data_IF_746739559776
#
_entry.id   IF_746739559776
#
_cell.length_a   1.000
_cell.length_b   1.000
_cell.length_c   1.000
_cell.angle_alpha   90.00
_cell.angle_beta   90.00
_cell.angle_gamma   90.00
#
_symmetry.space_group_name_H-M   'P 1'
#
loop_
_entity.id
_entity.type
_entity.pdbx_description
1 polymer ?
#
# COMPACT_ATOMS: atom_id res chain seq x y z
N UNK A 1 -11.29 12.77 14.83
CA UNK A 1 -9.93 11.91 14.76
C UNK A 1 -9.82 10.87 16.03
N UNK A 2 -9.99 9.86 15.60
CA UNK A 2 -8.88 8.99 16.93
C UNK A 2 -7.26 8.47 16.68
N UNK A 3 -7.21 8.49 17.57
CA UNK A 3 -5.26 8.94 18.00
C UNK A 3 -4.97 7.49 18.45
N UNK A 4 -4.44 6.58 18.05
CA UNK A 4 -3.73 5.26 18.90
C UNK A 4 -1.94 5.29 18.88
N UNK A 5 -1.64 5.53 19.49
CA UNK A 5 -0.01 5.45 19.73
C UNK A 5 0.20 3.79 19.59
N UNK A 6 1.65 3.75 18.46
CA UNK A 6 2.51 2.64 17.85
C UNK A 6 2.64 1.88 18.80
N UNK A 7 2.58 2.01 19.91
CA UNK A 7 3.33 1.42 21.63
C UNK A 7 2.59 1.57 22.56
N UNK A 8 2.06 0.31 22.96
CA UNK A 8 0.99 0.39 24.62
C UNK A 8 2.07 -0.53 25.40
N UNK A 9 2.26 -0.11 26.78
CA UNK A 9 2.19 -0.91 27.44
C UNK A 9 1.26 -1.92 28.13
N UNK A 10 0.82 -2.55 28.00
CA UNK A 10 -0.18 -3.36 29.22
C UNK A 10 0.64 -5.24 29.06
N UNK A 11 -0.65 -5.74 30.23
CA UNK A 11 -0.50 -7.36 30.42
C UNK A 11 -0.07 -8.17 29.41
N UNK A 12 0.60 -8.94 29.45
CA UNK A 12 0.81 -9.96 28.71
C UNK A 12 0.38 -11.10 28.88
N UNK A 13 -0.36 -12.01 28.33
CA UNK A 13 -0.93 -13.09 28.96
C UNK A 13 0.03 -14.57 28.72
N UNK A 14 0.96 -14.25 27.87
CA UNK A 14 1.66 -15.58 27.67
C UNK A 14 2.25 -16.25 28.98
N UNK A 15 2.33 -17.42 29.18
CA UNK A 15 3.34 -17.80 30.27
C UNK A 15 4.08 -17.82 31.26
N UNK A 16 5.73 -17.39 29.79
CA UNK A 16 6.35 -16.63 29.75
C UNK A 16 6.90 -15.35 30.51
N UNK A 17 6.20 -14.37 30.07
CA UNK A 17 6.18 -12.84 30.43
C UNK A 17 4.89 -12.27 31.45
N UNK A 18 3.95 -13.15 31.93
CA UNK A 18 2.98 -12.37 33.11
C UNK A 18 3.25 -11.25 33.73
N UNK A 19 3.75 -10.24 32.53
CA UNK A 19 3.91 -8.71 33.62
C UNK A 19 3.56 -8.30 32.16
N UNK A 20 3.53 -6.63 32.77
CA UNK A 20 3.01 -5.14 31.51
C UNK A 20 4.86 -5.31 30.95
N UNK A 21 4.52 -5.42 29.73
CA UNK A 21 5.98 -5.31 28.89
C UNK A 21 5.43 -4.15 27.49
N UNK A 22 5.88 -3.49 27.10
CA UNK A 22 5.89 -2.57 25.58
C UNK A 22 5.45 -3.94 24.53
N UNK A 23 4.12 -3.12 24.17
CA UNK A 23 3.48 -4.06 22.63
C UNK A 23 3.66 -3.12 21.70
N UNK A 24 3.56 -3.67 20.51
CA UNK A 24 3.94 -2.96 19.30
C UNK A 24 1.98 -3.09 18.81
N UNK A 25 1.20 -1.89 18.59
CA UNK A 25 0.20 -1.92 17.98
C UNK A 25 -0.06 -1.72 16.75
N UNK A 26 -1.40 -2.91 16.33
CA UNK A 26 -1.59 -2.53 14.50
C UNK A 26 -2.89 -3.04 14.24
N UNK A 27 -3.25 -2.77 13.04
CA UNK A 27 -4.54 -2.87 13.09
C UNK A 27 -4.95 -3.87 12.58
N UNK A 28 -6.29 -4.84 12.90
CA UNK A 28 -6.37 -5.91 12.28
C UNK A 28 -6.96 -5.85 11.09
N UNK A 29 -6.52 -6.29 10.05
CA UNK A 29 -7.06 -6.73 8.40
C UNK A 29 -7.68 -8.09 8.53
N UNK A 30 -8.76 -8.19 8.05
CA UNK A 30 -9.04 -9.72 7.35
C UNK A 30 -8.39 -10.19 6.45
N UNK A 31 -7.82 -11.50 6.56
CA UNK A 31 -7.36 -11.97 6.03
C UNK A 31 -7.97 -12.66 4.89
N UNK A 32 -7.51 -13.27 3.54
CA UNK A 32 -8.80 -14.16 2.36
C UNK A 32 -8.85 -15.13 3.47
N UNK A 33 -10.47 -15.26 2.83
CA UNK A 33 -11.17 -16.37 2.98
C UNK A 33 -11.04 -17.73 2.83
N UNK A 34 -10.92 -18.83 2.95
CA UNK A 34 -10.40 -20.27 3.02
C UNK A 34 -11.38 -20.59 2.10
N UNK A 35 -10.88 -21.32 1.01
CA UNK A 35 -12.06 -22.63 -0.04
C UNK A 35 -12.32 -23.98 0.86
N UNK A 36 -11.53 -24.02 1.90
CA UNK A 36 -11.35 -25.28 2.63
C UNK A 36 -12.38 -25.89 3.40
N UNK A 37 -12.95 -23.79 3.88
CA UNK A 37 -13.81 -24.17 5.00
C UNK A 37 -14.90 -25.03 4.75
N UNK A 38 -14.85 -25.75 5.83
CA UNK A 38 -16.58 -27.04 6.09
C UNK A 38 -17.79 -25.73 4.91
N UNK A 39 -18.16 -24.78 5.94
CA UNK A 39 -18.74 -23.48 5.39
C UNK A 39 -19.02 -23.85 3.84
N UNK A 40 -18.26 -22.95 2.99
CA UNK A 40 -17.58 -22.83 1.63
C UNK A 40 -18.17 -23.80 1.25
N UNK A 41 -17.31 -25.04 1.17
CA UNK A 41 -17.66 -26.54 0.50
C UNK A 41 -18.92 -27.06 0.42
N UNK A 42 -19.41 -26.91 1.62
CA UNK A 42 -21.27 -26.87 2.18
C UNK A 42 -21.97 -26.44 1.00
N UNK A 43 -21.25 -24.92 0.67
CA UNK A 43 -22.60 -23.37 0.11
C UNK A 43 -22.03 -24.13 -1.38
N UNK A 44 -20.80 -23.93 -1.84
CA UNK A 44 -20.33 -24.49 -3.29
C UNK A 44 -21.24 -26.04 -3.57
N UNK A 45 -21.01 -26.57 -3.04
CA UNK A 45 -21.69 -27.69 -3.56
C UNK A 45 -23.67 -27.41 -3.63
N UNK A 46 -23.96 -26.76 -2.38
CA UNK A 46 -25.25 -25.99 -2.62
C UNK A 46 -25.59 -25.46 -3.56
N UNK A 47 -24.63 -24.70 -4.30
CA UNK A 47 -24.58 -23.71 -5.34
C UNK A 47 -24.26 -24.26 -6.78
N UNK A 48 -24.18 -25.34 -6.63
CA UNK A 48 -23.60 -26.52 -8.02
C UNK A 48 -24.90 -26.61 -8.63
N UNK A 49 -24.98 -26.91 -9.80
CA UNK A 49 -26.58 -27.29 -10.65
C UNK A 49 -27.22 -26.14 -11.07
N UNK A 50 -28.91 -26.55 -11.42
CA UNK A 50 -29.81 -25.44 -11.65
C UNK A 50 -30.41 -25.25 -10.46
N UNK A 51 -31.11 -23.68 -11.00
CA UNK A 51 -31.85 -22.81 -9.57
C UNK A 51 -31.50 -22.21 -8.71
N UNK A 52 -30.34 -21.19 -9.66
CA UNK A 52 -29.95 -19.85 -9.52
C UNK A 52 -29.00 -19.80 -8.08
N UNK A 53 -29.39 -18.90 -7.41
CA UNK A 53 -28.72 -18.23 -5.72
C UNK A 53 -29.33 -19.04 -4.38
N UNK A 54 -28.73 -19.92 -4.14
CA UNK A 54 -28.93 -20.54 -3.03
C UNK A 54 -29.31 -20.28 -1.40
N UNK A 55 -28.59 -18.96 -1.57
CA UNK A 55 -28.75 -18.54 -0.03
C UNK A 55 -28.53 -17.09 -0.46
N UNK A 56 -29.65 -16.52 0.70
CA UNK A 56 -29.73 -14.76 0.65
C UNK A 56 -28.65 -14.08 0.86
N UNK A 57 -28.67 -13.18 -0.14
CA UNK A 57 -27.40 -12.16 0.43
C UNK A 57 -28.11 -10.93 0.99
N UNK A 58 -27.50 -10.53 1.75
CA UNK A 58 -27.84 -9.11 2.62
C UNK A 58 -27.67 -7.69 1.60
N UNK A 59 -28.69 -7.34 1.13
CA UNK A 59 -29.19 -5.91 0.55
C UNK A 59 -28.83 -4.69 1.91
N UNK A 60 -29.58 -4.92 2.69
CA UNK A 60 -29.70 -3.42 3.91
C UNK A 60 -28.84 -3.28 4.75
N UNK A 61 -27.82 -2.83 4.18
CA UNK A 61 -26.70 -2.23 4.91
C UNK A 61 -27.23 -1.00 6.25
N UNK A 62 -27.49 -1.18 7.03
CA UNK A 62 -27.85 -0.06 8.13
C UNK A 62 -26.14 0.53 8.56
N UNK A 63 -25.45 -0.15 8.72
CA UNK A 63 -23.81 0.21 9.68
C UNK A 63 -23.06 1.40 8.92
N UNK A 64 -22.95 2.29 8.54
CA UNK A 64 -21.83 2.48 7.71
C UNK A 64 -20.40 2.35 8.38
N UNK A 65 -19.88 2.23 9.69
CA UNK A 65 -19.20 2.30 10.05
C UNK A 65 -18.54 0.40 10.83
N UNK A 66 -17.46 0.25 11.03
CA UNK A 66 -16.83 -1.19 10.95
C UNK A 66 -16.32 -1.27 12.36
N UNK A 67 -16.30 -1.53 13.67
CA UNK A 67 -15.69 -1.89 15.12
C UNK A 67 -14.09 -2.44 14.67
N UNK A 68 -13.24 -1.70 15.15
CA UNK A 68 -11.77 -1.23 15.05
C UNK A 68 -11.16 -2.06 15.39
N UNK A 69 -10.47 -3.10 15.51
CA UNK A 69 -9.64 -4.24 16.47
C UNK A 69 -7.97 -3.91 16.01
N UNK A 70 -7.85 -3.99 17.08
CA UNK A 70 -6.28 -3.55 17.68
C UNK A 70 -5.70 -5.08 17.81
N UNK A 71 -4.49 -5.61 16.97
CA UNK A 71 -3.57 -6.29 17.13
C UNK A 71 -2.44 -5.70 17.92
N UNK A 72 -2.42 -6.26 19.25
CA UNK A 72 -1.01 -5.88 20.12
C UNK A 72 -0.37 -7.21 19.69
N UNK A 73 1.26 -6.99 19.65
CA UNK A 73 2.36 -8.03 19.57
C UNK A 73 3.06 -7.65 20.74
N UNK A 74 3.58 -8.47 21.43
CA UNK A 74 4.43 -8.49 22.26
C UNK A 74 5.74 -8.46 22.19
N UNK A 75 6.74 -7.50 22.44
CA UNK A 75 7.94 -7.20 21.91
C UNK A 75 8.86 -8.50 22.16
N UNK A 76 8.87 -9.21 23.27
CA UNK A 76 9.44 -10.56 24.19
C UNK A 76 8.76 -11.88 23.28
N UNK A 77 7.92 -11.91 23.48
CA UNK A 77 7.47 -13.08 23.22
C UNK A 77 6.64 -13.53 21.78
N UNK A 78 6.33 -12.43 21.28
CA UNK A 78 5.81 -12.14 20.07
C UNK A 78 4.42 -12.86 20.60
N UNK A 79 3.85 -12.73 21.17
CA UNK A 79 2.13 -13.29 21.44
C UNK A 79 1.64 -11.92 20.82
N UNK A 80 0.52 -12.14 20.16
CA UNK A 80 -0.48 -11.80 19.67
C UNK A 80 -1.51 -11.64 20.47
N UNK A 81 -2.24 -10.21 20.93
CA UNK A 81 -3.63 -10.26 21.28
C UNK A 81 -4.48 -9.13 20.79
N UNK A 82 -5.74 -9.71 20.62
CA UNK A 82 -6.45 -8.89 19.99
C UNK A 82 -7.56 -8.16 20.82
N UNK A 83 -7.76 -7.14 20.94
CA UNK A 83 -8.68 -5.72 21.89
C UNK A 83 -9.63 -4.82 20.81
N UNK A 84 -10.66 -4.93 20.50
CA UNK A 84 -11.66 -4.29 20.59
C UNK A 84 -11.01 -2.86 21.00
N UNK A 85 -11.17 -1.19 20.51
CA UNK A 85 -11.86 -0.32 20.88
C UNK A 85 -13.47 -0.18 21.42
N UNK A 86 -13.68 0.15 22.41
CA UNK A 86 -14.95 0.51 23.15
C UNK A 86 -15.55 2.04 22.74
N UNK A 87 -14.65 2.89 22.41
CA UNK A 87 -14.90 4.16 22.10
C UNK A 87 -16.20 3.90 20.44
N UNK A 88 -16.83 5.44 20.33
CA UNK A 88 -18.03 5.48 19.59
C UNK A 88 -17.44 5.46 17.97
N UNK A 89 -18.14 4.71 17.30
CA UNK A 89 -17.31 4.19 15.76
C UNK A 89 -16.92 5.65 15.16
N UNK A 90 -15.56 5.70 14.83
CA UNK A 90 -14.72 6.79 14.47
C UNK A 90 -14.59 6.63 12.83
N UNK A 91 -14.89 7.44 11.32
CA UNK A 91 -14.61 7.08 10.41
C UNK A 91 -13.43 7.18 10.04
N UNK A 92 -12.57 7.78 10.77
CA UNK A 92 -11.32 8.21 10.57
C UNK A 92 -10.13 7.85 11.33
N UNK A 93 -9.13 6.68 11.48
CA UNK A 93 -8.50 6.43 12.64
C UNK A 93 -7.18 6.34 11.66
N UNK A 94 -5.74 7.22 12.58
CA UNK A 94 -4.97 6.85 11.69
C UNK A 94 -3.57 6.04 12.53
N UNK A 95 -3.54 5.01 12.40
CA UNK A 95 -1.63 5.16 13.09
C UNK A 95 -0.38 5.92 12.74
N UNK A 96 -0.04 6.63 13.00
CA UNK A 96 0.66 7.56 13.02
C UNK A 96 2.21 6.99 12.36
N UNK A 97 2.14 6.40 11.22
CA UNK A 97 3.07 6.45 10.20
C UNK A 97 4.00 7.58 10.06
N UNK A 98 5.06 8.09 10.71
CA UNK A 98 6.04 9.39 10.70
C UNK A 98 6.45 9.05 9.24
N UNK A 99 5.54 9.94 8.90
CA UNK A 99 5.92 10.10 7.27
C UNK A 99 7.35 10.60 7.61
N UNK A 100 8.55 9.79 7.25
CA UNK A 100 10.23 10.22 7.91
C UNK A 100 10.26 10.36 6.61
N UNK A 101 10.80 12.20 6.84
CA UNK A 101 11.36 12.89 5.73
C UNK A 101 12.22 12.10 4.81
N UNK A 102 13.10 11.29 5.64
CA UNK A 102 13.65 10.36 4.41
C UNK A 102 12.85 10.13 3.06
N UNK A 103 11.58 10.02 3.05
CA UNK A 103 10.68 9.57 1.81
C UNK A 103 11.04 10.91 0.55
N UNK A 104 10.50 12.08 1.23
CA UNK A 104 11.42 13.51 1.01
C UNK A 104 12.34 14.21 0.53
N UNK A 105 13.41 13.17 0.94
CA UNK A 105 14.95 13.27 0.67
C UNK A 105 14.64 12.29 -0.21
N UNK A 106 14.58 11.23 -0.53
CA UNK A 106 14.66 10.07 -1.22
C UNK A 106 14.01 10.74 -3.01
N UNK A 107 13.10 11.36 -2.95
CA UNK A 107 12.40 12.25 -3.83
C UNK A 107 12.88 13.39 -4.31
N UNK A 108 13.97 14.24 -3.58
CA UNK A 108 14.83 15.03 -4.09
C UNK A 108 15.96 14.41 -4.57
N UNK A 109 16.57 13.82 -4.25
CA UNK A 109 17.69 12.86 -4.58
C UNK A 109 18.11 12.67 -5.76
N UNK A 110 16.35 12.21 -6.18
CA UNK A 110 16.45 11.00 -7.43
C UNK A 110 15.70 12.52 -8.42
N UNK A 111 15.33 13.75 -8.25
CA UNK A 111 15.29 14.67 -9.32
C UNK A 111 16.80 15.32 -9.03
N UNK A 112 17.88 15.43 -8.40
CA UNK A 112 19.04 16.25 -8.84
C UNK A 112 20.03 15.08 -9.48
N UNK A 113 20.07 13.46 -9.32
CA UNK A 113 20.64 12.65 -10.15
C UNK A 113 20.41 12.65 -11.06
N UNK A 114 19.07 12.57 -11.98
CA UNK A 114 18.80 12.64 -13.06
C UNK A 114 19.21 13.35 -13.86
N UNK A 115 19.70 14.62 -13.78
CA UNK A 115 20.31 15.94 -14.26
C UNK A 115 21.75 15.50 -14.55
N UNK A 116 22.63 15.04 -14.10
CA UNK A 116 24.13 14.86 -14.01
C UNK A 116 24.33 13.92 -14.69
N UNK A 117 23.51 12.73 -15.38
CA UNK A 117 23.99 11.27 -16.13
C UNK A 117 23.88 11.32 -17.61
N UNK A 118 24.03 12.57 -18.24
CA UNK A 118 23.74 12.34 -19.69
C UNK A 118 24.62 12.99 -20.74
N UNK A 119 25.94 12.84 -19.86
CA UNK A 119 27.20 13.47 -20.37
C UNK A 119 28.08 12.54 -20.54
N UNK A 120 28.84 11.46 -21.48
CA UNK A 120 29.92 11.00 -21.64
C UNK A 120 29.96 9.23 -21.38
N UNK A 121 29.17 8.39 -21.65
CA UNK A 121 29.51 7.28 -22.51
C UNK A 121 29.49 6.56 -23.70
N UNK A 122 30.07 6.91 -24.46
CA UNK A 122 29.89 5.25 -25.49
C UNK A 122 30.57 5.84 -26.88
N UNK A 123 32.17 6.46 -26.67
CA UNK A 123 32.75 6.60 -27.54
C UNK A 123 34.34 4.95 -27.29
N UNK A 124 34.24 3.93 -27.59
CA UNK A 124 34.67 2.90 -28.26
C UNK A 124 34.41 2.01 -28.89
N UNK A 125 34.69 2.25 -30.19
CA UNK A 125 34.03 0.78 -31.26
C UNK A 125 35.41 -0.30 -31.32
N UNK A 126 34.21 -1.76 -30.86
CA UNK A 126 35.45 -2.88 -31.78
C UNK A 126 34.61 -3.37 -32.23
N UNK A 127 35.03 -3.84 -33.14
CA UNK A 127 34.21 -4.59 -34.89
C UNK A 127 34.20 -5.46 -34.61
N UNK A 128 32.81 -6.14 -34.46
CA UNK A 128 32.35 -7.42 -35.74
C UNK A 128 31.51 -8.22 -34.84
N UNK A 129 30.51 -8.51 -35.73
CA UNK A 129 29.16 -8.64 -36.05
C UNK A 129 27.78 -7.51 -35.81
N UNK A 130 27.28 -6.97 -36.69
CA UNK A 130 26.36 -6.49 -36.63
C UNK A 130 25.73 -6.63 -38.51
N UNK A 131 25.08 -7.31 -38.70
CA UNK A 131 24.17 -6.63 -39.84
C UNK A 131 22.64 -7.81 -38.81
N UNK A 132 21.52 -7.13 -38.56
CA UNK A 132 20.66 -7.41 -38.62
C UNK A 132 19.67 -7.39 -37.37
N UNK A 133 20.43 -6.39 -36.33
CA UNK A 133 19.59 -5.71 -34.98
C UNK A 133 19.69 -4.72 -34.56
N UNK A 134 19.57 -3.61 -35.19
CA UNK A 134 19.81 -2.18 -35.00
C UNK A 134 18.68 -1.25 -35.32
N UNK A 135 17.65 -1.86 -35.33
CA UNK A 135 16.16 -1.09 -35.75
C UNK A 135 15.51 -1.80 -34.40
N UNK A 136 15.51 -1.97 -34.32
CA UNK A 136 14.43 -2.11 -32.80
C UNK A 136 14.51 -1.56 -31.37
N UNK A 137 15.95 -1.63 -30.79
CA UNK A 137 16.34 -1.02 -29.71
C UNK A 137 15.60 0.93 -29.74
N UNK A 138 15.95 1.50 -30.46
CA UNK A 138 16.02 3.04 -30.98
C UNK A 138 14.23 3.25 -30.41
N UNK A 139 13.41 2.62 -30.82
CA UNK A 139 11.97 2.95 -30.76
C UNK A 139 11.51 2.40 -29.36
N UNK A 140 12.23 1.47 -28.76
CA UNK A 140 11.49 1.48 -27.59
C UNK A 140 12.14 2.45 -26.45
N UNK A 141 13.30 2.97 -26.40
CA UNK A 141 13.63 3.99 -25.40
C UNK A 141 12.43 5.00 -25.44
N UNK A 142 12.57 5.21 -26.51
CA UNK A 142 11.81 6.67 -27.11
C UNK A 142 10.29 6.70 -26.31
N UNK A 143 9.66 5.78 -26.85
CA UNK A 143 8.22 4.97 -25.59
C UNK A 143 8.16 4.71 -24.38
N UNK A 144 8.87 4.35 -23.62
CA UNK A 144 9.30 4.01 -22.48
C UNK A 144 9.32 5.70 -21.74
N UNK A 145 10.18 6.68 -22.52
CA UNK A 145 10.55 8.06 -22.27
C UNK A 145 8.39 8.45 -22.22
N UNK A 146 8.27 8.84 -22.83
CA UNK A 146 6.82 8.89 -23.68
C UNK A 146 5.72 8.33 -22.40
N UNK A 147 5.90 7.04 -22.33
CA UNK A 147 4.65 6.75 -21.54
C UNK A 147 5.05 7.12 -20.05
N UNK A 148 6.45 7.78 -19.28
CA UNK A 148 6.37 7.62 -18.10
C UNK A 148 6.35 9.22 -18.33
N UNK A 149 6.23 9.93 -19.29
CA UNK A 149 6.45 11.33 -19.45
C UNK A 149 4.66 11.89 -19.25
N UNK A 150 4.03 10.96 -20.18
CA UNK A 150 2.43 11.29 -19.84
C UNK A 150 1.64 10.63 -18.14
N UNK A 151 2.04 10.00 -17.97
CA UNK A 151 1.72 9.43 -16.46
C UNK A 151 2.21 10.29 -15.66
N UNK A 152 3.38 10.91 -15.25
CA UNK A 152 3.70 12.40 -14.43
C UNK A 152 2.90 12.67 -15.20
N UNK A 153 2.85 13.66 -16.23
CA UNK A 153 2.04 14.91 -16.76
C UNK A 153 0.67 14.71 -15.88
N UNK A 154 -0.19 13.44 -16.06
CA UNK A 154 -1.33 13.19 -15.98
C UNK A 154 -1.37 13.06 -13.88
N UNK A 155 -0.18 12.27 -13.12
CA UNK A 155 -0.55 12.97 -11.68
C UNK A 155 -0.12 14.32 -11.10
N UNK A 156 0.31 14.87 -12.17
CA UNK A 156 0.85 16.38 -11.85
C UNK A 156 -0.29 16.99 -12.31
N UNK A 157 -1.11 16.68 -12.47
CA UNK A 157 -2.44 17.23 -12.81
C UNK A 157 -2.91 18.63 -11.77
N UNK A 158 -2.29 18.53 -11.01
CA UNK A 158 -2.68 19.88 -10.15
C UNK A 158 -1.14 21.42 -10.20
N UNK A 159 -1.23 22.19 -10.48
CA UNK A 159 -1.06 23.92 -10.44
C UNK A 159 -0.74 24.32 -11.91
N UNK A 160 -1.29 23.78 -12.52
CA UNK A 160 -0.98 24.77 -14.23
C UNK A 160 -1.94 25.96 -14.47
N UNK A 161 -2.88 26.40 -13.05
CA UNK A 161 -3.47 27.41 -12.96
C UNK A 161 -2.75 28.78 -11.83
N UNK A 162 -1.46 28.53 -11.62
CA UNK A 162 -0.91 29.49 -10.35
C UNK A 162 0.29 30.09 -11.67
N UNK A 163 0.44 29.46 -12.26
CA UNK A 163 2.08 30.04 -13.03
C UNK A 163 1.46 31.27 -14.49
N UNK A 164 0.45 30.95 -14.93
CA UNK A 164 -0.29 31.65 -15.58
C UNK A 164 -0.29 33.53 -15.14
N UNK A 165 -0.53 33.49 -14.03
CA UNK A 165 -0.59 35.06 -13.65
C UNK A 165 0.67 35.75 -13.25
N UNK A 166 1.75 35.16 -13.33
CA UNK A 166 3.19 35.31 -13.15
C UNK A 166 3.70 35.86 -14.03
N UNK A 167 3.33 36.10 -15.36
CA UNK A 167 3.71 36.57 -17.07
C UNK A 167 2.75 37.39 -17.61
N UNK A 168 2.28 38.46 -17.05
CA UNK A 168 1.21 39.24 -17.11
C UNK A 168 1.91 40.86 -16.71
N UNK A 169 2.69 40.96 -15.33
CA UNK A 169 3.55 41.61 -14.79
C UNK A 169 4.06 42.31 -15.71
#
# INVERSE_FOLDING_TARGET
MVNIPKTKNTYCKNKECKKHTLHKVTQYKKGKDSLAAQGKRRYDRKQSGYGGQTKPVFHKKAKTTKKIVLRLQCQSCKHFSQRPIKVMMSETFFIFVKHSLLSVLILTYLCVGFCRGASTLRSVETRREREHHSFKLFHLSTFFVLFWYLVFASILGYTLKSWLWCLIL
#
